data_IF_497821082353
#
_entry.id   IF_497821082353
#
_cell.length_a   1.000
_cell.length_b   1.000
_cell.length_c   1.000
_cell.angle_alpha   90.00
_cell.angle_beta   90.00
_cell.angle_gamma   90.00
#
_symmetry.space_group_name_H-M   'P 1'
#
loop_
_entity.id
_entity.type
_entity.pdbx_description
1 polymer ?
#
# COMPACT_ATOMS: atom_id res chain seq x y z
N UNK A 1 12.10 -3.05 -7.24
CA UNK A 1 11.98 -3.72 -5.86
C UNK A 1 10.17 -3.79 -5.94
N UNK A 2 9.44 -4.43 -6.43
CA UNK A 2 7.72 -4.25 -6.57
C UNK A 2 7.44 -5.21 -4.88
N UNK A 3 6.98 -4.24 -4.00
CA UNK A 3 6.53 -4.76 -3.06
C UNK A 3 4.78 -5.38 -3.16
N UNK A 4 4.01 -4.82 -3.80
CA UNK A 4 2.53 -5.17 -3.76
C UNK A 4 2.51 -6.59 -4.51
N UNK A 5 3.61 -6.52 -5.34
CA UNK A 5 3.42 -7.95 -6.09
C UNK A 5 4.09 -9.19 -5.58
N UNK A 6 5.38 -8.63 -4.46
CA UNK A 6 5.60 -9.79 -3.57
C UNK A 6 4.70 -9.63 -2.27
N UNK A 7 3.67 -8.67 -1.70
CA UNK A 7 2.78 -9.08 -1.17
C UNK A 7 1.52 -9.83 -1.83
N UNK A 8 1.25 -9.39 -3.20
CA UNK A 8 -0.07 -10.46 -3.43
C UNK A 8 0.91 -11.94 -3.87
N UNK A 9 1.96 -12.21 -4.11
CA UNK A 9 1.87 -14.02 -4.38
C UNK A 9 1.91 -14.49 -2.78
N UNK A 10 2.32 -13.86 -2.16
CA UNK A 10 2.40 -14.36 -0.51
C UNK A 10 0.94 -14.69 -0.16
N UNK A 11 -0.30 -13.82 -0.18
CA UNK A 11 -1.42 -13.76 -0.35
C UNK A 11 -2.27 -14.87 -1.35
N UNK A 12 -2.15 -14.81 -2.31
CA UNK A 12 -2.59 -15.49 -3.58
C UNK A 12 -2.06 -17.27 -2.72
N UNK A 13 -0.98 -17.54 -2.18
CA UNK A 13 -0.55 -18.83 -1.65
C UNK A 13 -1.10 -19.16 -0.53
N UNK A 14 -1.73 -17.99 0.23
CA UNK A 14 -2.55 -18.69 1.29
C UNK A 14 -3.97 -18.57 1.46
N UNK A 15 -4.46 -18.68 -0.14
CA UNK A 15 -5.67 -18.81 -1.17
C UNK A 15 -6.69 -17.17 -0.25
N UNK A 16 -6.25 -16.33 -0.31
CA UNK A 16 -6.91 -15.17 -0.13
C UNK A 16 -6.89 -14.12 -1.14
N UNK A 17 -8.77 -13.84 -0.84
CA UNK A 17 -8.84 -13.30 -2.41
C UNK A 17 -8.30 -11.74 -1.85
N UNK A 18 -7.99 -11.28 -3.04
CA UNK A 18 -7.11 -9.60 -2.85
C UNK A 18 -7.61 -9.03 -3.81
N UNK A 19 -8.16 -7.82 -3.63
CA UNK A 19 -7.95 -6.65 -4.32
C UNK A 19 -6.99 -5.19 -4.48
N UNK A 20 -6.31 -5.10 -5.74
CA UNK A 20 -5.34 -3.87 -5.20
C UNK A 20 -5.92 -2.93 -5.06
N UNK A 21 -5.37 -1.57 -4.47
CA UNK A 21 -6.36 -0.81 -4.79
C UNK A 21 -4.88 0.80 -4.51
N UNK A 22 -4.78 1.84 -5.48
CA UNK A 22 -4.23 2.44 -5.58
C UNK A 22 -2.60 2.83 -5.86
N UNK A 23 -2.27 3.68 -6.24
CA UNK A 23 -1.16 4.04 -6.95
C UNK A 23 0.31 4.19 -6.39
N UNK A 24 1.26 4.13 -6.86
CA UNK A 24 2.27 4.13 -6.10
C UNK A 24 2.64 5.39 -5.66
N UNK A 25 2.94 5.66 -4.05
CA UNK A 25 3.39 6.93 -3.35
C UNK A 25 4.66 7.49 -4.11
N UNK A 26 5.42 6.81 -4.55
CA UNK A 26 6.44 7.39 -5.13
C UNK A 26 6.70 7.78 -6.37
N UNK A 27 6.25 7.61 -7.57
CA UNK A 27 5.44 8.17 -8.64
C UNK A 27 4.63 9.12 -8.66
N UNK A 28 3.15 8.87 -7.81
CA UNK A 28 2.55 9.64 -7.80
C UNK A 28 2.48 11.07 -6.72
N UNK A 29 2.79 12.09 -7.54
CA UNK A 29 3.12 13.50 -6.38
C UNK A 29 2.13 14.17 -5.57
N UNK A 30 1.07 13.32 -6.22
CA UNK A 30 -0.56 13.72 -5.44
C UNK A 30 -0.29 13.20 -3.55
N UNK A 31 0.66 12.28 -3.36
CA UNK A 31 0.73 11.69 -2.41
C UNK A 31 1.57 11.30 -1.65
N UNK A 32 1.67 11.39 -0.26
CA UNK A 32 3.04 11.75 0.82
C UNK A 32 3.95 10.08 0.92
N UNK A 33 5.22 10.82 0.37
CA UNK A 33 6.39 9.51 -0.19
C UNK A 33 7.92 10.06 0.38
N UNK A 34 7.90 9.03 1.57
CA UNK A 34 9.41 9.40 2.01
C UNK A 34 10.22 9.05 1.70
N UNK A 35 10.10 8.32 0.30
CA UNK A 35 11.42 7.65 -0.67
C UNK A 35 11.35 9.06 -1.43
N UNK A 36 10.87 10.49 -1.95
CA UNK A 36 10.73 10.68 -2.42
C UNK A 36 11.21 12.42 -1.65
N UNK A 37 10.88 12.29 -0.62
CA UNK A 37 10.89 13.34 0.43
C UNK A 37 11.13 13.21 1.73
N UNK A 38 12.42 13.27 2.39
CA UNK A 38 12.36 12.97 3.84
C UNK A 38 11.90 13.62 4.70
N UNK A 39 11.41 14.85 4.89
CA UNK A 39 10.23 15.90 5.26
C UNK A 39 9.37 15.52 4.34
N UNK A 40 7.92 14.54 4.74
CA UNK A 40 6.78 14.34 4.49
C UNK A 40 5.66 13.88 4.79
N UNK A 41 4.22 14.03 4.80
CA UNK A 41 3.22 13.86 5.31
C UNK A 41 3.17 12.16 6.04
N UNK A 42 2.37 11.82 6.49
CA UNK A 42 2.02 10.65 6.48
C UNK A 42 0.57 9.89 6.51
N UNK A 43 0.36 8.54 5.91
CA UNK A 43 -0.88 7.98 5.74
C UNK A 43 -1.28 7.18 6.74
N UNK A 44 -2.60 6.97 7.22
CA UNK A 44 -2.74 5.47 8.17
C UNK A 44 -3.74 4.75 7.01
N UNK A 45 -3.58 3.76 7.79
CA UNK A 45 -4.49 2.69 7.38
C UNK A 45 -5.57 2.33 8.28
N UNK A 46 -6.85 2.10 8.51
CA UNK A 46 -8.10 2.25 9.08
C UNK A 46 -9.03 1.14 9.09
N UNK A 47 -8.87 -0.34 10.04
CA UNK A 47 -10.27 -1.06 9.61
C UNK A 47 -10.70 -1.16 10.91
N UNK A 48 -12.32 -0.80 11.40
CA UNK A 48 -12.47 -1.50 12.11
C UNK A 48 -13.80 -2.31 11.95
N UNK A 49 -14.56 -3.08 12.87
CA UNK A 49 -15.51 -3.37 12.74
C UNK A 49 -16.79 -2.84 13.41
N UNK A 50 -18.05 -2.84 12.54
CA UNK A 50 -18.91 -2.37 13.66
C UNK A 50 -19.70 -3.37 13.91
N UNK A 51 -20.69 -3.13 14.79
CA UNK A 51 -21.48 -4.24 15.60
C UNK A 51 -23.19 -3.77 14.44
#
# INVERSE_FOLDING_TARGET
LDLPAGAKAQLEAAGVVIEHAGPCTLENEGLFSYRRSTTTGRFAGLVWSHE
#
